data_IF_444908464916
#
_entry.id   IF_444908464916
#
_cell.length_a   1.000
_cell.length_b   1.000
_cell.length_c   1.000
_cell.angle_alpha   90.00
_cell.angle_beta   90.00
_cell.angle_gamma   90.00
#
_symmetry.space_group_name_H-M   'P 1'
#
loop_
_entity.id
_entity.type
_entity.pdbx_description
1 polymer ?
#
# COMPACT_ATOMS: atom_id res chain seq x y z
N UNK A 1 69.81 29.56 37.07
CA UNK A 1 68.40 28.58 36.85
C UNK A 1 67.76 28.78 35.66
N UNK A 2 67.91 27.94 34.45
CA UNK A 2 67.27 27.19 34.18
C UNK A 2 65.86 27.52 33.30
N UNK A 3 65.95 27.53 32.19
CA UNK A 3 64.72 27.71 31.08
C UNK A 3 64.12 26.54 31.29
N UNK A 4 62.61 26.89 31.49
CA UNK A 4 61.54 25.91 31.05
C UNK A 4 61.35 26.02 29.27
N UNK A 5 61.51 24.81 28.86
CA UNK A 5 60.93 25.07 27.68
C UNK A 5 59.92 24.19 27.94
N UNK A 6 58.52 24.81 27.52
CA UNK A 6 57.39 24.65 27.49
C UNK A 6 57.15 23.52 26.04
N UNK A 7 57.50 22.47 25.96
CA UNK A 7 57.37 21.92 24.66
C UNK A 7 55.95 21.49 24.31
N UNK A 8 55.31 22.09 23.84
CA UNK A 8 54.19 22.50 22.53
C UNK A 8 53.57 20.64 22.15
N UNK A 9 53.05 19.80 22.79
CA UNK A 9 52.36 18.68 22.25
C UNK A 9 51.04 19.63 22.19
N UNK A 10 50.93 20.10 21.28
CA UNK A 10 49.71 19.92 20.13
C UNK A 10 49.10 18.58 19.13
N UNK A 11 48.97 17.58 20.43
CA UNK A 11 48.21 16.75 19.33
C UNK A 11 47.44 17.00 18.68
N UNK A 12 47.21 17.17 17.48
CA UNK A 12 46.48 17.47 16.77
C UNK A 12 45.93 16.91 16.22
N UNK A 13 44.57 15.89 17.00
CA UNK A 13 43.66 15.31 16.68
C UNK A 13 42.17 16.32 16.22
N UNK A 14 42.92 16.94 14.59
CA UNK A 14 41.45 17.13 14.33
C UNK A 14 42.34 17.32 12.62
N UNK A 15 42.78 16.76 11.62
CA UNK A 15 43.13 15.75 10.79
C UNK A 15 42.25 14.51 10.29
N UNK A 16 41.04 14.33 10.91
CA UNK A 16 40.31 13.12 10.97
C UNK A 16 38.61 13.04 10.13
N UNK A 17 38.85 14.85 9.87
CA UNK A 17 37.21 15.04 9.47
C UNK A 17 37.28 15.69 8.09
N UNK A 18 37.74 15.17 7.20
CA UNK A 18 37.45 16.25 6.25
C UNK A 18 37.68 15.25 4.70
N UNK A 19 36.97 14.37 4.37
CA UNK A 19 36.92 13.38 3.96
C UNK A 19 35.20 12.36 3.19
N UNK A 20 35.03 12.64 4.30
CA UNK A 20 33.25 12.01 4.57
C UNK A 20 32.32 12.91 4.09
N UNK A 21 32.53 14.00 3.42
CA UNK A 21 31.38 14.75 2.86
C UNK A 21 31.03 14.40 1.78
N UNK A 22 31.52 13.12 1.24
CA UNK A 22 30.94 12.49 -0.08
C UNK A 22 29.21 12.58 0.28
N UNK A 23 28.97 13.69 -0.31
CA UNK A 23 27.13 13.99 0.02
C UNK A 23 26.36 13.08 -0.44
N UNK A 24 25.64 12.65 0.62
CA UNK A 24 23.97 12.10 -0.07
C UNK A 24 23.58 12.07 -1.31
N UNK A 25 23.99 13.18 -1.98
CA UNK A 25 22.95 13.69 -3.40
C UNK A 25 23.83 12.60 -4.21
N UNK A 26 24.76 12.08 -4.14
CA UNK A 26 25.04 10.56 -5.17
C UNK A 26 25.10 9.29 -5.07
N UNK A 27 24.25 9.17 -4.15
CA UNK A 27 23.27 8.36 -4.23
C UNK A 27 22.57 7.88 -5.09
N UNK A 28 22.52 6.76 -6.19
CA UNK A 28 21.52 6.68 -7.29
C UNK A 28 20.17 6.59 -7.12
N UNK A 29 19.35 7.62 -7.71
CA UNK A 29 18.02 7.54 -7.44
C UNK A 29 17.46 6.21 -7.71
N UNK A 30 18.13 5.03 -8.23
CA UNK A 30 17.31 4.07 -8.19
C UNK A 30 17.41 3.29 -6.60
N UNK A 31 18.42 3.56 -5.81
CA UNK A 31 19.10 3.11 -4.65
C UNK A 31 18.29 3.84 -3.74
N UNK A 32 17.72 4.82 -3.48
CA UNK A 32 16.68 5.13 -2.81
C UNK A 32 15.22 4.97 -3.55
N UNK A 33 14.45 4.44 -4.81
CA UNK A 33 13.56 4.39 -5.18
C UNK A 33 13.91 2.41 -4.53
N UNK A 34 14.59 1.64 -5.12
CA UNK A 34 14.95 0.52 -4.16
C UNK A 34 14.33 0.24 -2.82
N UNK A 35 14.70 0.97 -1.84
CA UNK A 35 14.92 1.26 -0.70
C UNK A 35 13.56 1.48 -0.11
N UNK A 36 12.69 2.59 -1.07
CA UNK A 36 11.42 2.42 -1.10
C UNK A 36 10.31 1.90 -1.40
N UNK A 37 10.65 1.14 -2.56
CA UNK A 37 9.97 0.30 -2.88
C UNK A 37 10.23 -1.39 -2.18
N UNK A 38 11.53 -1.40 -1.45
CA UNK A 38 11.43 -3.04 -0.83
C UNK A 38 10.88 -2.78 0.96
N UNK A 39 11.17 -1.55 1.17
CA UNK A 39 9.89 -0.60 2.39
C UNK A 39 8.33 -0.78 2.43
N UNK A 40 7.74 -0.30 1.20
CA UNK A 40 6.69 -0.64 0.80
C UNK A 40 6.34 -2.19 0.37
N UNK A 41 7.06 -2.76 -0.42
CA UNK A 41 7.30 -4.28 -0.73
C UNK A 41 7.06 -5.21 0.87
N UNK A 42 7.81 -4.70 1.78
CA UNK A 42 7.91 -5.72 3.13
C UNK A 42 6.92 -4.95 4.20
N UNK A 43 6.38 -3.88 4.15
CA UNK A 43 5.20 -3.29 4.28
C UNK A 43 3.63 -4.17 3.70
N UNK A 44 3.54 -4.63 2.83
CA UNK A 44 2.62 -4.77 1.76
C UNK A 44 2.88 -6.61 2.26
N UNK A 45 3.77 -7.20 2.14
CA UNK A 45 4.28 -8.67 2.58
C UNK A 45 3.91 -8.66 4.35
N UNK A 46 4.28 -7.56 4.93
CA UNK A 46 3.47 -7.99 6.37
C UNK A 46 2.26 -7.77 6.45
N UNK A 47 1.36 -7.80 5.68
CA UNK A 47 -0.30 -7.03 5.53
C UNK A 47 -0.27 -8.96 4.42
N UNK A 48 0.16 -9.64 4.27
CA UNK A 48 -0.08 -11.01 3.97
C UNK A 48 0.31 -12.15 4.83
N UNK A 49 1.52 -11.33 5.77
CA UNK A 49 1.19 -12.37 6.71
C UNK A 49 1.19 -11.90 8.33
N UNK A 50 0.21 -12.19 8.82
CA UNK A 50 0.19 -11.63 10.35
C UNK A 50 1.04 -12.33 11.17
N UNK A 51 1.34 -11.33 11.34
CA UNK A 51 2.63 -11.81 12.23
C UNK A 51 3.65 -9.93 12.53
N UNK A 52 3.50 -9.78 13.39
CA UNK A 52 4.86 -8.70 14.12
C UNK A 52 5.45 -7.37 13.34
N UNK A 53 4.43 -6.19 13.90
CA UNK A 53 4.74 -4.99 14.27
C UNK A 53 3.67 -3.54 13.80
N UNK A 54 2.54 -3.41 14.44
CA UNK A 54 1.48 -2.40 14.46
C UNK A 54 2.28 -1.02 14.84
N UNK A 55 3.16 -0.46 15.01
CA UNK A 55 4.15 0.52 15.21
C UNK A 55 4.52 0.93 13.96
N UNK A 56 4.27 -0.13 12.81
CA UNK A 56 5.30 0.75 11.48
C UNK A 56 4.38 1.78 10.48
N UNK A 57 3.06 1.23 11.33
CA UNK A 57 1.52 2.08 10.73
C UNK A 57 0.95 3.50 11.11
N UNK A 58 1.73 3.83 12.24
CA UNK A 58 1.88 5.16 13.08
C UNK A 58 2.72 6.63 11.90
N UNK A 59 3.55 5.71 10.86
CA UNK A 59 4.36 6.67 10.13
C UNK A 59 3.02 7.20 9.16
N UNK A 60 3.14 8.48 8.62
CA UNK A 60 2.18 8.91 7.86
C UNK A 60 2.56 8.90 6.59
N UNK A 61 2.68 7.86 5.98
CA UNK A 61 3.27 6.98 5.04
C UNK A 61 1.95 7.11 3.43
N UNK A 62 1.68 8.19 2.80
CA UNK A 62 0.78 8.43 1.96
C UNK A 62 1.19 7.92 0.59
N UNK A 63 2.70 7.54 0.39
CA UNK A 63 2.95 6.87 -1.01
C UNK A 63 2.46 5.53 -1.67
N UNK A 64 2.74 4.69 -0.35
CA UNK A 64 2.44 3.15 -0.64
C UNK A 64 0.65 2.87 -1.34
N UNK A 65 -0.07 3.67 -0.70
CA UNK A 65 -1.69 3.93 -0.97
C UNK A 65 -1.90 4.16 -2.39
N UNK A 66 -0.87 5.26 -2.76
CA UNK A 66 -1.02 6.12 -3.88
C UNK A 66 -0.29 4.61 -4.74
N UNK A 67 0.54 4.55 -5.03
CA UNK A 67 1.39 3.55 -5.23
C UNK A 67 0.77 2.40 -5.61
N UNK A 68 -0.20 1.37 -4.76
CA UNK A 68 -1.05 0.78 -5.01
C UNK A 68 -2.08 1.16 -5.94
N UNK A 69 -2.74 2.16 -5.66
CA UNK A 69 -3.81 2.82 -6.65
C UNK A 69 -3.34 2.86 -8.20
N UNK A 70 -1.81 3.77 -8.31
CA UNK A 70 -1.29 3.21 -9.62
C UNK A 70 -1.09 1.66 -10.26
N UNK A 71 -0.70 1.23 -9.84
CA UNK A 71 -0.57 -0.51 -10.02
C UNK A 71 -1.90 -0.92 -10.46
N UNK A 72 -2.81 -1.16 -9.17
CA UNK A 72 -4.15 -1.12 -9.70
C UNK A 72 -4.65 -0.91 -10.70
N UNK A 73 -4.95 0.78 -11.19
CA UNK A 73 -5.45 1.42 -11.98
C UNK A 73 -4.39 0.85 -13.42
N UNK A 74 -3.00 0.47 -13.44
CA UNK A 74 -2.05 -0.08 -14.30
C UNK A 74 -2.95 -1.26 -14.86
N UNK A 75 -3.18 -2.43 -14.02
CA UNK A 75 -3.49 -3.58 -14.13
C UNK A 75 -4.56 -3.35 -14.82
N UNK A 76 -5.45 -2.70 -14.21
CA UNK A 76 -6.90 -2.82 -15.05
C UNK A 76 -7.16 -1.83 -16.46
N UNK A 77 -6.09 -0.76 -16.42
CA UNK A 77 -5.88 -0.60 -17.86
C UNK A 77 -5.30 -1.55 -18.87
N UNK A 78 -4.15 -2.30 -18.26
CA UNK A 78 -3.47 -2.86 -19.41
C UNK A 78 -4.60 -4.15 -20.04
N UNK A 79 -5.79 -4.56 -19.60
CA UNK A 79 -6.66 -4.88 -19.93
C UNK A 79 -7.82 -4.95 -21.06
N UNK A 80 -7.93 -3.05 -21.18
CA UNK A 80 -8.24 -2.82 -22.35
C UNK A 80 -7.56 -2.55 -23.51
N UNK A 81 -7.61 -3.85 -24.27
CA UNK A 81 -7.21 -4.02 -25.87
C UNK A 81 -8.13 -3.70 -26.94
N UNK A 82 -8.32 -2.44 -27.25
CA UNK A 82 -9.29 -1.82 -28.28
C UNK A 82 -10.66 -0.84 -27.60
N UNK A 83 -10.47 0.18 -27.18
CA UNK A 83 -11.31 0.99 -27.93
C UNK A 83 -11.29 2.37 -27.00
N UNK A 84 -11.33 3.47 -28.07
CA UNK A 84 -10.89 5.09 -28.14
C UNK A 84 -11.19 5.59 -26.67
N UNK A 85 -11.44 4.93 -25.82
CA UNK A 85 -11.45 5.36 -24.27
C UNK A 85 -10.31 5.88 -23.76
N UNK A 86 -10.62 6.70 -23.32
CA UNK A 86 -8.98 7.93 -22.59
C UNK A 86 -8.58 6.71 -21.39
N UNK A 87 -7.38 6.37 -21.78
CA UNK A 87 -7.01 5.49 -20.46
C UNK A 87 -6.55 6.52 -19.04
N UNK A 88 -7.05 7.78 -19.08
CA UNK A 88 -7.20 8.74 -18.27
C UNK A 88 -8.54 8.18 -17.41
N UNK A 89 -9.39 7.91 -18.13
CA UNK A 89 -10.81 7.69 -17.05
C UNK A 89 -10.95 6.49 -16.43
N UNK A 90 -10.10 5.44 -16.76
CA UNK A 90 -10.13 3.83 -15.98
C UNK A 90 -9.45 4.36 -14.72
N UNK A 91 -7.98 5.12 -14.55
CA UNK A 91 -7.36 5.94 -13.69
C UNK A 91 -8.17 6.56 -12.32
N UNK A 92 -8.91 7.58 -13.29
CA UNK A 92 -9.51 8.42 -12.39
C UNK A 92 -10.79 7.57 -11.89
N UNK A 93 -11.50 6.77 -12.54
CA UNK A 93 -12.23 5.96 -11.44
C UNK A 93 -11.76 5.28 -10.43
N UNK A 94 -10.75 4.26 -10.41
CA UNK A 94 -9.57 3.88 -9.55
C UNK A 94 -9.46 4.66 -8.46
N UNK A 95 -8.79 5.90 -8.80
CA UNK A 95 -8.66 6.94 -8.10
C UNK A 95 -9.50 7.58 -6.74
N UNK A 96 -10.70 7.63 -7.85
CA UNK A 96 -11.89 8.64 -6.61
C UNK A 96 -12.41 7.25 -6.02
N UNK A 97 -12.26 5.94 -6.21
CA UNK A 97 -12.63 4.54 -5.76
C UNK A 97 -12.00 4.56 -4.44
N UNK A 98 -10.67 4.57 -4.76
CA UNK A 98 -9.91 4.14 -3.54
C UNK A 98 -9.74 5.24 -2.62
N UNK A 99 -9.61 6.21 -3.02
CA UNK A 99 -9.34 7.70 -1.70
C UNK A 99 -10.57 7.98 -1.61
N UNK A 100 -11.80 8.39 -2.12
CA UNK A 100 -13.45 8.59 -1.89
C UNK A 100 -13.86 7.20 -0.91
N UNK A 101 -13.63 6.40 -1.08
CA UNK A 101 -14.06 5.13 -0.47
C UNK A 101 -13.55 5.17 0.66
N UNK A 102 -12.52 5.63 0.97
CA UNK A 102 -11.05 5.09 2.41
C UNK A 102 -11.72 6.56 3.29
N UNK A 103 -11.74 8.02 2.13
CA UNK A 103 -12.54 9.03 2.95
C UNK A 103 -14.12 8.81 3.69
N UNK A 104 -14.72 8.16 3.40
CA UNK A 104 -16.10 7.76 3.57
C UNK A 104 -16.03 6.77 4.85
N UNK A 105 -15.29 5.81 4.62
CA UNK A 105 -15.00 5.16 5.95
C UNK A 105 -14.27 5.32 6.86
N UNK A 106 -13.46 6.20 6.77
CA UNK A 106 -12.57 7.02 7.51
C UNK A 106 -13.17 7.87 8.82
N UNK A 107 -13.77 8.52 7.68
CA UNK A 107 -15.14 9.43 8.34
C UNK A 107 -16.08 9.01 9.38
N UNK A 108 -16.86 7.61 8.97
CA UNK A 108 -17.60 7.09 9.98
C UNK A 108 -16.97 6.64 11.03
N UNK A 109 -15.49 6.12 11.08
CA UNK A 109 -14.66 5.44 11.95
C UNK A 109 -14.45 6.74 13.38
N UNK A 110 -14.30 7.95 12.56
CA UNK A 110 -14.27 9.24 13.62
C UNK A 110 -15.11 9.25 13.77
N UNK A 111 -16.36 9.56 13.45
CA UNK A 111 -17.92 10.08 14.28
C UNK A 111 -17.94 8.89 15.05
N UNK A 112 -17.67 7.71 14.68
CA UNK A 112 -17.75 6.14 15.76
C UNK A 112 -17.13 7.18 17.27
N UNK A 113 -16.12 7.94 17.39
CA UNK A 113 -15.70 8.68 18.63
C UNK A 113 -13.89 7.50 18.77
N UNK A 114 -13.74 7.40 17.59
CA UNK A 114 -12.52 6.59 17.59
C UNK A 114 -11.23 7.22 17.43
N UNK A 115 -10.43 6.93 18.53
CA UNK A 115 -9.46 7.80 18.40
C UNK A 115 -7.64 8.02 17.17
N UNK A 116 -8.53 7.46 15.89
CA UNK A 116 -8.09 7.43 14.44
C UNK A 116 -7.64 8.74 14.05
N UNK A 117 -6.90 8.41 13.65
CA UNK A 117 -6.09 10.37 12.61
C UNK A 117 -6.75 9.61 11.27
N UNK A 118 -7.42 10.71 10.93
CA UNK A 118 -7.82 10.43 9.12
C UNK A 118 -7.09 10.01 8.22
N UNK A 119 -5.57 10.47 7.57
CA UNK A 119 -5.03 9.80 6.96
C UNK A 119 -5.03 8.74 7.00
N UNK A 120 -4.66 7.71 8.53
CA UNK A 120 -3.94 6.75 8.86
C UNK A 120 -4.51 5.84 8.52
N UNK A 121 -6.09 6.02 8.88
CA UNK A 121 -6.97 4.80 8.30
C UNK A 121 -7.08 4.79 7.04
N UNK A 122 -7.02 6.21 6.52
CA UNK A 122 -7.08 5.84 4.97
C UNK A 122 -6.03 5.24 4.09
N UNK A 123 -4.33 5.43 4.68
CA UNK A 123 -3.12 4.68 4.32
C UNK A 123 -3.11 3.20 4.86
N UNK A 124 -4.23 2.80 6.07
CA UNK A 124 -4.18 1.54 6.36
C UNK A 124 -5.15 0.69 5.45
N UNK A 125 -6.13 1.51 4.63
CA UNK A 125 -7.44 0.85 4.40
C UNK A 125 -6.58 0.74 2.61
N UNK A 126 -5.61 1.67 2.32
CA UNK A 126 -4.85 1.63 1.22
C UNK A 126 -3.77 0.49 0.99
N UNK A 127 -3.14 0.00 2.00
CA UNK A 127 -2.34 -0.92 2.10
C UNK A 127 -2.99 -2.23 1.90
N UNK A 128 -4.17 -2.50 2.62
CA UNK A 128 -4.80 -3.66 2.88
C UNK A 128 -5.07 -3.89 1.35
N UNK A 129 -5.07 -2.85 0.41
CA UNK A 129 -5.64 -2.78 -0.86
C UNK A 129 -4.88 -4.01 -1.83
N UNK A 130 -3.66 -4.45 -1.32
CA UNK A 130 -2.48 -5.38 -1.90
C UNK A 130 -3.18 -6.56 -2.16
N UNK A 131 -3.77 -7.35 -1.44
CA UNK A 131 -4.45 -8.76 -1.88
C UNK A 131 -4.96 -8.52 -2.78
N UNK A 132 -6.01 -7.77 -3.10
CA UNK A 132 -7.07 -7.42 -4.45
C UNK A 132 -5.57 -6.99 -5.16
N UNK A 133 -4.75 -6.04 -5.45
CA UNK A 133 -4.30 -6.00 -6.82
C UNK A 133 -3.43 -7.26 -7.00
N UNK A 134 -2.84 -8.02 -6.12
CA UNK A 134 -2.37 -8.97 -6.59
C UNK A 134 -3.13 -10.47 -7.21
N UNK A 135 -4.09 -10.25 -6.81
CA UNK A 135 -5.64 -10.87 -7.09
C UNK A 135 -5.52 -11.17 -8.79
N UNK A 136 -5.67 -9.42 -9.00
CA UNK A 136 -5.56 -8.62 -10.46
C UNK A 136 -4.43 -9.56 -11.00
N UNK A 137 -3.21 -9.43 -10.63
CA UNK A 137 -1.74 -9.59 -11.18
C UNK A 137 -1.70 -11.23 -11.61
N UNK A 138 -1.73 -11.67 -10.37
CA UNK A 138 -1.91 -13.72 -10.86
C UNK A 138 -3.79 -13.60 -11.81
N UNK A 139 -4.67 -13.29 -11.56
CA UNK A 139 -5.82 -13.29 -13.00
C UNK A 139 -5.08 -12.77 -14.47
N UNK A 140 -4.34 -11.60 -14.40
CA UNK A 140 -3.46 -11.80 -15.38
C UNK A 140 -2.66 -12.63 -15.98
N UNK A 141 -2.02 -13.51 -15.31
CA UNK A 141 -0.59 -14.22 -15.78
C UNK A 141 -1.96 -15.59 -16.13
N UNK A 142 -2.66 -16.06 -15.17
CA UNK A 142 -3.10 -17.43 -15.54
C UNK A 142 -4.09 -16.79 -16.95
N UNK A 143 -4.78 -15.92 -17.46
CA UNK A 143 -4.96 -15.81 -18.67
C UNK A 143 -3.87 -15.98 -19.98
N UNK A 144 -2.63 -15.64 -19.62
CA UNK A 144 -2.27 -16.13 -20.46
C UNK A 144 -1.82 -17.85 -20.65
N UNK A 145 -1.97 -18.75 -19.56
CA UNK A 145 -2.46 -20.18 -19.59
C UNK A 145 -3.36 -20.68 -20.73
N UNK A 146 -3.12 -21.88 -21.28
CA UNK A 146 -3.82 -22.86 -22.39
C UNK A 146 -5.02 -23.19 -21.10
N UNK A 147 -6.31 -22.17 -20.61
CA UNK A 147 -7.07 -22.51 -19.54
C UNK A 147 -8.51 -22.67 -20.41
N UNK A 148 -9.25 -24.02 -20.50
CA UNK A 148 -10.59 -23.19 -20.94
C UNK A 148 -11.30 -22.20 -20.29
N UNK A 149 -12.45 -21.07 -20.83
CA UNK A 149 -12.93 -19.90 -20.07
C UNK A 149 -13.54 -19.99 -19.31
N UNK A 150 -14.47 -20.70 -18.85
CA UNK A 150 -15.10 -21.01 -18.12
C UNK A 150 -14.40 -21.77 -16.58
N UNK A 151 -13.68 -22.88 -16.59
CA UNK A 151 -12.56 -22.58 -15.83
C UNK A 151 -11.76 -21.81 -14.97
N UNK A 152 -11.20 -20.24 -16.22
CA UNK A 152 -10.32 -18.98 -15.59
C UNK A 152 -11.49 -18.47 -14.94
N UNK A 153 -12.92 -18.15 -14.94
CA UNK A 153 -13.98 -17.43 -14.87
C UNK A 153 -14.06 -17.93 -12.85
N UNK A 154 -14.04 -19.19 -13.40
CA UNK A 154 -14.56 -19.73 -11.23
C UNK A 154 -13.11 -19.38 -11.29
N UNK A 155 -11.79 -19.61 -11.32
CA UNK A 155 -10.96 -19.68 -10.60
C UNK A 155 -10.33 -18.21 -10.14
N UNK A 156 -10.83 -16.88 -11.17
CA UNK A 156 -10.65 -15.79 -10.69
C UNK A 156 -11.74 -15.02 -9.37
N UNK A 157 -12.91 -16.00 -9.50
CA UNK A 157 -13.83 -15.34 -8.68
C UNK A 157 -13.44 -15.73 -7.25
N UNK A 158 -12.70 -17.04 -7.29
CA UNK A 158 -12.32 -17.63 -6.22
C UNK A 158 -10.85 -17.22 -5.53
N UNK A 159 -9.66 -16.72 -6.30
CA UNK A 159 -8.80 -15.79 -6.26
C UNK A 159 -9.06 -14.46 -5.54
N UNK A 160 -10.42 -13.42 -6.27
CA UNK A 160 -10.81 -11.95 -5.54
C UNK A 160 -11.26 -12.17 -4.63
N UNK A 161 -12.52 -13.77 -4.68
CA UNK A 161 -13.02 -13.71 -3.02
C UNK A 161 -12.38 -13.93 -1.84
N UNK A 162 -11.03 -15.04 -1.77
CA UNK A 162 -10.05 -14.79 -0.89
C UNK A 162 -9.43 -13.55 -0.77
N UNK A 163 -9.01 -12.74 -1.95
CA UNK A 163 -7.85 -12.06 -1.54
C UNK A 163 -8.97 -10.63 -0.93
N UNK A 164 -10.67 -9.96 -1.25
CA UNK A 164 -11.34 -9.77 -0.44
C UNK A 164 -11.66 -10.16 0.90
N UNK A 165 -11.77 -10.97 0.67
CA UNK A 165 -11.46 -11.67 2.77
C UNK A 165 -10.68 -11.35 3.13
N UNK A 166 -9.14 -11.35 2.72
CA UNK A 166 -8.07 -11.19 3.35
C UNK A 166 -7.65 -9.44 3.82
N UNK A 167 -8.38 -8.80 3.04
CA UNK A 167 -8.35 -7.54 3.15
C UNK A 167 -8.96 -6.78 3.69
N UNK A 168 -10.34 -7.41 3.77
CA UNK A 168 -11.28 -6.85 5.21
C UNK A 168 -11.41 -7.06 6.32
N UNK A 169 -10.11 -8.44 6.31
CA UNK A 169 -9.96 -8.97 7.84
C UNK A 169 -8.75 -8.49 8.66
N UNK A 170 -7.75 -8.07 7.58
CA UNK A 170 -6.45 -6.98 7.95
C UNK A 170 -6.90 -5.99 8.24
N UNK A 171 -7.63 -4.71 7.31
CA UNK A 171 -8.28 -4.10 8.06
C UNK A 171 -9.36 -3.54 8.88
N UNK A 172 -10.35 -4.64 9.46
CA UNK A 172 -10.73 -4.77 10.52
C UNK A 172 -10.06 -4.94 11.65
N UNK A 173 -9.13 -5.91 11.59
CA UNK A 173 -8.04 -6.06 12.47
C UNK A 173 -6.96 -4.52 13.55
N UNK A 174 -6.87 -4.21 12.46
CA UNK A 174 -6.50 -2.51 12.35
C UNK A 174 -7.50 -1.47 13.44
N UNK A 175 -8.36 -1.61 12.65
CA UNK A 175 -9.58 -0.22 12.71
C UNK A 175 -10.24 -0.58 14.14
N UNK A 176 -10.25 -2.06 14.46
CA UNK A 176 -10.68 -2.54 15.24
C UNK A 176 -9.98 -2.16 16.79
N UNK A 177 -8.55 -1.84 16.71
CA UNK A 177 -8.09 -1.90 18.13
C UNK A 177 -7.87 0.06 18.65
N UNK A 178 -8.31 0.99 17.08
CA UNK A 178 -9.04 2.51 17.73
C UNK A 178 -10.22 2.39 18.38
N UNK A 179 -11.45 1.52 17.94
CA UNK A 179 -12.58 1.68 18.26
C UNK A 179 -13.08 1.18 19.61
N UNK A 180 -14.02 1.13 20.52
CA UNK A 180 -14.49 1.05 21.85
C UNK A 180 -15.06 -0.34 21.60
N UNK A 181 -14.80 -1.70 22.40
CA UNK A 181 -15.53 -3.08 22.11
C UNK A 181 -17.26 -2.77 21.65
N UNK A 182 -17.89 -2.47 22.07
CA UNK A 182 -19.32 -1.94 21.84
C UNK A 182 -19.71 -1.49 20.59
N UNK A 183 -18.65 -0.65 19.91
CA UNK A 183 -18.30 0.02 18.24
C UNK A 183 -18.29 -0.61 16.98
N UNK A 184 -17.71 -1.68 17.48
CA UNK A 184 -16.78 -2.64 16.23
C UNK A 184 -17.36 -2.92 15.25
N UNK A 185 -18.55 -3.53 15.29
CA UNK A 185 -19.63 -3.76 14.64
C UNK A 185 -20.44 -2.75 13.57
N UNK A 186 -20.40 -1.24 14.00
CA UNK A 186 -20.65 -0.70 12.85
C UNK A 186 -19.86 -0.09 11.92
N UNK A 187 -18.41 -0.37 12.47
CA UNK A 187 -17.10 -0.05 11.34
C UNK A 187 -17.19 -1.41 10.08
N UNK A 188 -17.52 -2.58 10.49
CA UNK A 188 -17.32 -3.65 9.51
C UNK A 188 -18.39 -2.79 8.17
N UNK A 189 -19.51 -2.44 8.12
CA UNK A 189 -20.20 -2.20 6.76
C UNK A 189 -19.74 -1.67 5.87
N UNK A 190 -19.07 -0.06 6.35
CA UNK A 190 -18.64 0.65 5.15
C UNK A 190 -17.24 0.08 4.84
N UNK A 191 -16.55 -0.81 5.46
CA UNK A 191 -15.34 -1.56 5.42
C UNK A 191 -15.41 -2.79 4.11
N UNK A 192 -16.59 -3.46 4.69
CA UNK A 192 -16.89 -4.43 3.70
C UNK A 192 -17.63 -4.01 2.48
N UNK A 193 -18.37 -2.72 2.08
CA UNK A 193 -18.79 -2.01 1.22
C UNK A 193 -17.83 -1.70 0.76
N UNK A 194 -16.51 -1.07 0.86
CA UNK A 194 -15.46 -0.48 0.17
C UNK A 194 -14.42 -1.81 -0.51
N UNK A 195 -14.38 -2.27 0.29
CA UNK A 195 -13.32 -3.63 -0.63
C UNK A 195 -14.22 -4.49 -1.54
N UNK A 196 -15.46 -4.83 -1.39
CA UNK A 196 -16.86 -5.40 -2.20
C UNK A 196 -16.79 -4.61 -3.53
N UNK A 197 -16.89 -2.94 -3.22
CA UNK A 197 -17.01 -2.52 -4.62
C UNK A 197 -15.66 -2.55 -5.56
N UNK A 198 -14.22 -2.61 -4.76
CA UNK A 198 -13.62 -2.59 -5.53
C UNK A 198 -12.86 -4.20 -6.19
N UNK A 199 -13.63 -4.86 -5.57
CA UNK A 199 -13.37 -5.99 -5.78
C UNK A 199 -14.73 -6.52 -7.31
N UNK A 200 -15.85 -5.91 -7.36
CA UNK A 200 -16.88 -5.84 -8.40
C UNK A 200 -16.39 -5.29 -9.22
N UNK A 201 -15.40 -4.12 -9.23
CA UNK A 201 -14.84 -3.43 -10.39
C UNK A 201 -13.74 -3.80 -10.98
N UNK A 202 -13.19 -5.20 -10.73
CA UNK A 202 -11.89 -5.90 -10.45
C UNK A 202 -12.32 -7.09 -11.37
N UNK A 203 -13.45 -7.66 -11.01
CA UNK A 203 -14.27 -8.51 -11.70
C UNK A 203 -14.74 -8.09 -13.34
N UNK A 204 -15.93 -7.33 -12.83
CA UNK A 204 -16.58 -6.22 -14.06
C UNK A 204 -15.44 -6.15 -15.54
N UNK A 205 -13.89 -5.40 -15.07
CA UNK A 205 -13.25 -5.06 -15.70
C UNK A 205 -12.49 -6.29 -16.72
N UNK A 206 -12.45 -7.55 -15.60
CA UNK A 206 -11.97 -8.53 -16.37
C UNK A 206 -12.75 -9.62 -17.23
N UNK A 207 -14.00 -9.93 -16.88
CA UNK A 207 -14.79 -10.08 -17.68
C UNK A 207 -14.65 -9.52 -18.99
N UNK A 208 -14.56 -8.47 -19.51
CA UNK A 208 -14.57 -7.92 -20.76
C UNK A 208 -13.69 -8.40 -21.57
N UNK A 209 -13.02 -9.25 -20.94
CA UNK A 209 -11.69 -10.16 -21.84
C UNK A 209 -11.11 -12.01 -22.19
N UNK A 210 -12.55 -12.04 -21.96
CA UNK A 210 -13.61 -13.44 -22.18
C UNK A 210 -14.51 -13.42 -23.36
#
# INVERSE_FOLDING_TARGET
MAAEEVSGNIVDTQSRGRENDIGTLDEPVYVTIKRDLKAILTKCWYVLLPGRNKALLHDWDLWGPLLLCLLLGLLLHGAGHGSNEEPTIHFVHVFVMVWGGAAVVTINAQLLRGKVSFFQSVCTLGYCLLPLTLAVLLSRLLLTLPVPPSAIFIIRLVIVGVALFWSVWGSLGFLSEYLPANRKALVIYPVLLFYFAISCLILAQNDSLI
#
